data_IF_022464818303
#
_entry.id   IF_022464818303
#
_cell.length_a   1.000
_cell.length_b   1.000
_cell.length_c   1.000
_cell.angle_alpha   90.00
_cell.angle_beta   90.00
_cell.angle_gamma   90.00
#
_symmetry.space_group_name_H-M   'P 1'
#
loop_
_entity.id
_entity.type
_entity.pdbx_description
1 polymer ?
#
# COMPACT_ATOMS: atom_id res chain seq x y z
N UNK A 1 -17.36 -42.66 -7.66
CA UNK A 1 -17.72 -43.24 -6.28
C UNK A 1 -16.38 -42.79 -5.78
N UNK A 2 -15.34 -43.06 -5.65
CA UNK A 2 -13.73 -42.59 -5.22
C UNK A 2 -13.85 -41.38 -5.06
N UNK A 3 -13.92 -40.46 -6.26
CA UNK A 3 -13.26 -38.67 -6.07
C UNK A 3 -14.43 -38.45 -4.89
N UNK A 4 -16.19 -38.70 -5.11
CA UNK A 4 -16.82 -38.16 -3.97
C UNK A 4 -16.54 -38.29 -2.66
N UNK A 5 -16.36 -39.72 -2.13
CA UNK A 5 -15.26 -39.94 -1.00
C UNK A 5 -13.95 -39.10 -0.14
N UNK A 6 -13.23 -38.62 -1.02
CA UNK A 6 -11.83 -37.90 -0.94
C UNK A 6 -12.65 -36.28 -1.10
N UNK A 7 -13.49 -36.00 -1.61
CA UNK A 7 -13.87 -34.90 -2.01
C UNK A 7 -14.52 -34.09 -0.71
N UNK A 8 -15.68 -35.27 0.04
CA UNK A 8 -16.19 -35.38 1.51
C UNK A 8 -14.94 -35.48 2.77
N UNK A 9 -14.56 -36.23 2.44
CA UNK A 9 -13.24 -35.81 3.22
C UNK A 9 -12.40 -34.74 3.41
N UNK A 10 -11.89 -33.98 2.18
CA UNK A 10 -11.03 -32.89 2.40
C UNK A 10 -12.03 -31.60 3.03
N UNK A 11 -13.64 -31.74 2.44
CA UNK A 11 -14.65 -30.58 3.01
C UNK A 11 -14.67 -30.68 4.56
N UNK A 12 -14.48 -31.82 4.84
CA UNK A 12 -14.79 -32.39 6.45
C UNK A 12 -13.37 -31.66 7.22
N UNK A 13 -12.57 -31.96 6.57
CA UNK A 13 -10.74 -31.62 6.72
C UNK A 13 -10.93 -30.05 7.08
N UNK A 14 -11.26 -29.32 5.92
CA UNK A 14 -11.63 -28.03 6.24
C UNK A 14 -12.41 -27.36 7.32
N UNK A 15 -13.37 -28.00 7.23
CA UNK A 15 -14.31 -27.56 8.42
C UNK A 15 -13.82 -27.61 9.88
N UNK A 16 -13.36 -28.67 9.69
CA UNK A 16 -12.64 -28.94 11.32
C UNK A 16 -11.27 -27.96 11.56
N UNK A 17 -10.54 -27.72 10.47
CA UNK A 17 -9.86 -26.51 10.61
C UNK A 17 -10.01 -25.11 10.87
N UNK A 18 -11.39 -24.73 10.15
CA UNK A 18 -12.03 -23.55 9.98
C UNK A 18 -12.84 -23.59 11.95
N UNK A 19 -13.74 -24.48 12.53
CA UNK A 19 -13.77 -24.50 13.82
C UNK A 19 -12.22 -24.33 14.64
N UNK A 20 -11.20 -24.91 14.34
CA UNK A 20 -9.94 -24.79 15.33
C UNK A 20 -9.77 -23.30 15.31
N UNK A 21 -9.47 -22.74 14.03
CA UNK A 21 -9.50 -21.10 14.14
C UNK A 21 -11.01 -20.12 14.82
N UNK A 22 -12.16 -20.22 14.43
CA UNK A 22 -12.87 -19.91 15.19
C UNK A 22 -13.01 -19.88 16.69
N UNK A 23 -12.42 -21.05 17.04
CA UNK A 23 -12.07 -21.03 19.30
C UNK A 23 -10.87 -20.24 19.17
N UNK A 24 -9.73 -20.28 18.65
CA UNK A 24 -9.03 -19.40 18.65
C UNK A 24 -9.02 -17.95 18.54
N UNK A 25 -9.75 -17.74 17.71
CA UNK A 25 -10.57 -16.10 17.67
C UNK A 25 -11.00 -15.58 18.72
N UNK A 26 -11.79 -16.59 19.22
CA UNK A 26 -12.96 -16.74 20.00
C UNK A 26 -12.20 -16.33 22.10
N UNK A 27 -10.92 -17.12 22.04
CA UNK A 27 -10.00 -16.76 23.06
C UNK A 27 -9.12 -15.71 22.99
N UNK A 28 -8.94 -14.81 21.69
CA UNK A 28 -8.36 -14.12 21.82
C UNK A 28 -8.95 -12.60 21.81
N UNK A 29 -10.49 -13.10 21.57
CA UNK A 29 -11.52 -11.84 21.84
C UNK A 29 -11.82 -11.31 23.04
N UNK A 30 -11.60 -12.83 23.94
CA UNK A 30 -11.90 -12.78 25.33
C UNK A 30 -11.54 -12.44 26.24
N UNK A 31 -9.20 -12.45 25.62
CA UNK A 31 -8.20 -11.65 26.15
C UNK A 31 -7.99 -10.55 25.74
N UNK A 32 -8.72 -9.98 24.87
CA UNK A 32 -8.97 -8.45 24.57
C UNK A 32 -10.02 -7.85 25.19
N UNK A 33 -10.79 -8.32 25.38
CA UNK A 33 -12.09 -8.05 26.43
C UNK A 33 -11.65 -7.78 27.66
N UNK A 34 -11.27 -9.15 28.06
CA UNK A 34 -10.23 -8.49 29.32
C UNK A 34 -9.47 -7.43 29.90
N UNK A 35 -8.58 -7.41 28.64
CA UNK A 35 -7.60 -5.96 28.85
C UNK A 35 -8.13 -4.95 28.70
N UNK A 36 -8.91 -4.76 27.46
CA UNK A 36 -9.98 -3.21 27.70
C UNK A 36 -10.74 -3.19 29.52
N UNK A 37 -11.11 -4.22 29.57
CA UNK A 37 -11.88 -4.21 31.48
C UNK A 37 -10.54 -3.34 32.08
N UNK A 38 -9.58 -4.57 32.15
CA UNK A 38 -8.35 -4.09 33.24
C UNK A 38 -8.08 -2.46 33.08
N UNK A 39 -7.69 -2.02 31.75
CA UNK A 39 -7.61 -0.64 31.22
C UNK A 39 -8.94 0.21 31.58
N UNK A 40 -9.65 0.32 31.27
CA UNK A 40 -11.22 1.34 32.00
C UNK A 40 -11.38 1.22 33.21
N UNK A 41 -10.65 0.11 34.06
CA UNK A 41 -10.58 0.25 35.79
C UNK A 41 -9.37 1.40 35.99
N UNK A 42 -8.18 0.95 35.66
CA UNK A 42 -7.47 1.39 35.52
C UNK A 42 -7.20 3.03 35.68
N UNK A 43 -7.67 3.43 34.06
CA UNK A 43 -8.49 5.00 33.54
C UNK A 43 -9.21 5.51 35.19
N UNK A 44 -10.26 4.80 35.35
CA UNK A 44 -11.11 4.90 36.33
C UNK A 44 -10.92 5.55 37.84
N UNK A 45 -9.77 4.40 38.23
CA UNK A 45 -9.17 4.71 39.37
C UNK A 45 -7.92 5.99 39.06
N UNK A 46 -7.16 6.24 38.75
CA UNK A 46 -6.08 7.09 38.15
C UNK A 46 -6.30 8.08 37.75
N UNK A 47 -8.04 8.28 37.12
CA UNK A 47 -8.44 9.74 36.58
C UNK A 47 -10.06 9.73 36.23
N UNK A 48 -10.05 9.96 37.47
CA UNK A 48 -11.80 10.60 37.95
C UNK A 48 -12.98 11.15 37.39
N UNK A 49 -12.07 12.27 36.61
CA UNK A 49 -12.79 13.04 35.96
C UNK A 49 -12.74 13.04 34.30
N UNK A 50 -11.92 11.70 33.66
CA UNK A 50 -11.84 11.22 32.55
C UNK A 50 -12.75 10.50 32.19
N UNK A 51 -13.49 10.30 31.09
CA UNK A 51 -14.36 8.98 30.77
C UNK A 51 -13.59 8.35 29.36
N UNK A 52 -13.29 6.98 29.78
CA UNK A 52 -12.29 5.69 29.88
C UNK A 52 -12.95 5.54 27.97
N UNK A 53 -14.24 6.46 27.73
CA UNK A 53 -14.74 5.92 26.27
C UNK A 53 -14.41 7.21 25.40
N UNK A 54 -14.08 8.09 25.84
CA UNK A 54 -13.93 9.44 24.80
C UNK A 54 -13.09 9.65 24.17
N UNK A 55 -12.08 8.50 24.10
CA UNK A 55 -10.71 8.45 23.37
C UNK A 55 -11.66 7.61 21.84
N UNK A 56 -12.81 7.14 21.46
CA UNK A 56 -13.30 6.80 20.32
C UNK A 56 -12.89 5.05 20.26
N UNK A 57 -12.83 4.53 19.37
CA UNK A 57 -12.36 3.42 18.72
C UNK A 57 -10.97 3.54 17.53
N UNK A 58 -9.85 3.23 18.03
CA UNK A 58 -8.79 3.53 17.29
C UNK A 58 -8.63 2.02 16.79
N UNK A 59 -8.40 2.63 15.22
CA UNK A 59 -7.89 0.82 14.91
C UNK A 59 -6.16 1.37 15.09
N UNK A 60 -5.40 -0.19 15.05
CA UNK A 60 -4.07 0.15 14.68
C UNK A 60 -3.78 0.97 13.87
N UNK A 61 -3.86 0.66 12.57
CA UNK A 61 -3.79 1.28 10.92
C UNK A 61 -3.59 2.72 11.12
N UNK A 62 -4.39 3.23 12.25
CA UNK A 62 -4.89 4.68 12.14
C UNK A 62 -3.65 5.45 13.16
N UNK A 63 -2.73 4.12 14.02
CA UNK A 63 -1.48 4.73 14.64
C UNK A 63 -0.65 4.54 14.01
N UNK A 64 -0.08 3.72 12.97
CA UNK A 64 1.37 3.05 12.01
C UNK A 64 1.47 4.49 10.93
N UNK A 65 0.17 5.10 10.15
CA UNK A 65 0.22 5.67 9.43
C UNK A 65 -0.27 7.41 9.56
N UNK A 66 -1.27 7.25 10.31
CA UNK A 66 -2.14 8.34 10.90
C UNK A 66 -3.73 8.13 9.46
N UNK A 67 -3.81 9.15 8.96
CA UNK A 67 -4.95 9.44 8.33
C UNK A 67 -4.82 8.12 6.88
N UNK A 68 -5.93 8.04 6.99
CA UNK A 68 -6.21 6.42 5.69
C UNK A 68 -5.72 7.42 4.65
N UNK A 69 -4.54 6.49 4.29
CA UNK A 69 -4.11 7.39 2.50
C UNK A 69 -2.63 8.26 2.67
N UNK A 70 -2.35 7.96 3.91
CA UNK A 70 -1.18 9.42 4.53
C UNK A 70 0.33 8.50 3.85
N UNK A 71 0.29 6.90 3.97
CA UNK A 71 1.28 6.45 2.98
C UNK A 71 1.39 6.55 1.84
N UNK A 72 0.45 6.85 1.43
CA UNK A 72 -0.05 6.79 -0.47
C UNK A 72 -0.09 8.34 -0.72
N UNK A 73 -0.05 9.17 -0.60
CA UNK A 73 0.05 10.40 -0.72
C UNK A 73 1.51 11.36 -0.15
N UNK A 74 2.50 10.48 0.96
CA UNK A 74 3.74 10.41 1.05
C UNK A 74 4.33 10.14 0.00
N UNK A 75 3.95 8.78 -0.59
CA UNK A 75 4.73 8.10 -1.24
C UNK A 75 4.71 8.97 -2.77
N UNK A 76 3.65 9.66 -3.05
CA UNK A 76 3.31 10.51 -4.16
C UNK A 76 4.29 11.51 -4.01
N UNK A 77 4.30 12.06 -3.22
CA UNK A 77 5.13 13.57 -3.00
C UNK A 77 6.88 12.89 -2.81
N UNK A 78 7.45 11.61 -2.17
CA UNK A 78 8.71 11.33 -2.07
C UNK A 78 8.68 11.09 -3.84
N UNK A 79 7.78 10.47 -4.36
CA UNK A 79 8.33 10.32 -5.58
C UNK A 79 8.26 11.61 -6.53
N UNK A 80 7.96 12.35 -6.59
CA UNK A 80 7.71 14.28 -7.28
C UNK A 80 9.24 14.48 -6.77
N UNK A 81 9.53 14.51 -5.53
CA UNK A 81 10.87 15.11 -5.00
C UNK A 81 11.76 14.40 -5.93
N UNK A 82 11.52 13.20 -6.06
CA UNK A 82 12.79 12.32 -6.81
C UNK A 82 12.55 11.60 -8.61
N UNK A 83 12.65 12.57 -9.51
CA UNK A 83 12.54 12.12 -10.69
C UNK A 83 13.34 11.15 -11.46
N UNK A 84 14.35 10.90 -11.19
CA UNK A 84 15.34 9.68 -11.97
C UNK A 84 15.02 8.18 -10.67
N UNK A 85 13.73 8.72 -9.84
CA UNK A 85 12.92 7.36 -9.29
C UNK A 85 13.45 6.30 -8.33
N UNK A 86 12.85 5.70 -7.51
CA UNK A 86 13.15 5.33 -6.23
C UNK A 86 13.84 3.83 -6.42
N UNK A 87 14.25 3.07 -5.57
CA UNK A 87 13.96 1.64 -5.52
C UNK A 87 13.25 1.20 -4.46
N UNK A 88 12.73 -0.06 -4.18
CA UNK A 88 11.76 -0.25 -3.21
C UNK A 88 12.37 -0.21 -2.01
N UNK A 89 13.57 -0.67 -1.96
CA UNK A 89 14.27 -0.48 -0.49
C UNK A 89 14.24 1.37 0.13
N UNK A 90 14.76 1.93 -0.93
CA UNK A 90 14.70 3.39 -0.28
C UNK A 90 12.99 4.08 -0.29
N UNK A 91 12.32 3.82 -1.19
CA UNK A 91 10.99 3.93 -0.68
C UNK A 91 10.44 3.26 0.96
N UNK A 92 10.77 1.94 1.27
CA UNK A 92 10.58 1.45 2.41
C UNK A 92 11.29 2.23 3.37
N UNK A 93 12.64 2.56 3.22
CA UNK A 93 13.23 3.26 4.27
C UNK A 93 12.78 4.49 4.73
N UNK A 94 12.53 5.35 3.66
CA UNK A 94 11.99 6.79 3.68
C UNK A 94 10.77 7.03 4.33
N UNK A 95 9.67 5.60 4.02
CA UNK A 95 8.84 5.55 4.47
C UNK A 95 8.67 5.23 6.00
N UNK A 96 9.26 4.35 6.63
CA UNK A 96 9.64 3.68 7.89
C UNK A 96 10.10 4.86 8.49
N UNK A 97 11.37 5.83 8.07
CA UNK A 97 11.72 6.84 8.58
C UNK A 97 10.55 8.28 8.85
N UNK A 98 9.78 8.41 7.98
CA UNK A 98 8.43 9.29 8.35
C UNK A 98 7.37 9.10 9.07
N UNK A 99 7.63 7.91 8.81
CA UNK A 99 6.09 7.10 10.39
C UNK A 99 6.57 6.27 10.94
N UNK A 100 7.91 7.07 12.07
CA UNK A 100 8.09 6.02 12.99
C UNK A 100 8.34 5.02 12.89
N UNK A 101 8.53 4.20 12.25
CA UNK A 101 8.47 2.00 12.00
C UNK A 101 9.72 2.14 12.38
N UNK A 102 9.53 1.38 13.39
CA UNK A 102 10.66 0.50 14.17
C UNK A 102 10.48 -0.97 13.68
N UNK A 103 11.64 -1.80 12.86
CA UNK A 103 11.43 -3.31 12.54
C UNK A 103 12.45 -3.96 13.47
N UNK A 104 12.14 -4.93 14.14
CA UNK A 104 13.02 -5.53 15.03
C UNK A 104 13.39 -6.54 13.94
N UNK A 105 13.34 -6.84 13.37
CA UNK A 105 13.48 -7.95 12.20
C UNK A 105 13.79 -8.14 11.17
N UNK A 106 14.22 -8.22 10.17
CA UNK A 106 14.65 -8.90 8.54
C UNK A 106 13.21 -8.82 8.20
N UNK A 107 12.64 -10.19 8.37
CA UNK A 107 11.34 -10.29 8.67
C UNK A 107 10.20 -9.79 7.82
N UNK A 108 10.05 -8.61 9.61
CA UNK A 108 9.34 -7.79 9.50
C UNK A 108 9.12 -6.63 8.17
N UNK A 109 10.38 -6.42 8.25
CA UNK A 109 11.00 -4.91 7.54
C UNK A 109 10.93 -5.14 5.54
N UNK A 110 10.68 -7.04 5.60
CA UNK A 110 10.77 -7.53 4.53
C UNK A 110 8.42 -7.51 3.92
N UNK A 111 8.38 -8.00 4.95
CA UNK A 111 6.79 -8.37 5.03
C UNK A 111 6.49 -6.41 4.81
N UNK A 112 6.89 -5.60 5.40
CA UNK A 112 6.75 -4.56 5.09
C UNK A 112 6.82 -4.10 3.62
N UNK A 113 7.95 -4.16 3.26
CA UNK A 113 8.24 -3.72 2.13
C UNK A 113 6.88 -4.44 0.64
N UNK A 114 7.08 -5.93 1.19
CA UNK A 114 6.39 -6.35 -0.13
C UNK A 114 5.19 -6.69 -0.02
N UNK A 115 4.38 -6.71 0.80
CA UNK A 115 2.95 -6.35 1.15
C UNK A 115 2.39 -5.20 1.51
N UNK A 116 2.72 -4.17 2.18
CA UNK A 116 2.27 -2.61 2.00
C UNK A 116 3.06 -2.04 0.97
N UNK A 117 4.09 -1.84 1.06
CA UNK A 117 4.64 -1.08 -0.15
C UNK A 117 4.85 -1.49 -1.60
N UNK A 118 5.07 -2.83 -1.67
CA UNK A 118 5.04 -2.86 -3.55
C UNK A 118 3.67 -3.47 -3.73
N UNK A 119 2.86 -3.95 -2.96
CA UNK A 119 1.03 -3.55 -3.44
C UNK A 119 0.70 -2.81 -3.70
N UNK A 120 1.18 -1.44 -3.03
CA UNK A 120 0.82 0.31 -2.72
C UNK A 120 1.52 0.09 -4.31
N UNK A 121 2.44 0.31 -4.57
CA UNK A 121 2.64 0.89 -5.67
C UNK A 121 2.54 -0.18 -7.05
N UNK A 122 2.55 -1.03 -6.91
CA UNK A 122 1.53 -2.34 -7.98
C UNK A 122 0.32 -1.11 -8.43
N UNK A 123 -0.68 -1.00 -7.36
CA UNK A 123 -1.85 -0.66 -7.17
C UNK A 123 -1.72 1.20 -8.35
N UNK A 124 -0.75 1.91 -7.55
CA UNK A 124 -0.27 3.01 -8.37
C UNK A 124 -0.08 2.75 -9.72
N UNK A 125 0.02 1.96 -9.88
CA UNK A 125 0.76 1.70 -11.32
C UNK A 125 -0.46 1.07 -12.40
N UNK A 126 -1.37 0.21 -12.12
CA UNK A 126 -2.29 -0.06 -12.28
C UNK A 126 -3.54 1.34 -12.70
N UNK A 127 -3.08 2.12 -11.78
CA UNK A 127 -3.93 3.85 -11.74
C UNK A 127 -3.17 4.47 -12.65
N UNK A 128 -2.30 3.98 -13.60
CA UNK A 128 -1.55 4.73 -14.42
C UNK A 128 -0.48 6.04 -14.04
N UNK A 129 -0.75 6.14 -12.88
CA UNK A 129 0.16 7.40 -11.80
C UNK A 129 1.60 7.46 -11.62
N UNK A 130 2.51 6.05 -11.48
CA UNK A 130 3.07 6.06 -11.30
C UNK A 130 3.91 4.56 -11.92
N UNK A 131 5.45 4.77 -12.74
CA UNK A 131 5.73 3.66 -13.73
C UNK A 131 6.83 3.17 -13.05
N UNK A 132 7.06 1.79 -13.47
CA UNK A 132 8.59 0.68 -12.98
C UNK A 132 9.42 0.76 -14.20
N UNK A 133 10.37 1.32 -14.47
CA UNK A 133 11.18 1.81 -15.24
C UNK A 133 12.65 0.05 -14.90
N UNK A 134 13.13 -0.10 -15.64
CA UNK A 134 14.45 -0.55 -14.57
C UNK A 134 15.42 0.34 -14.77
N UNK A 135 16.55 -0.10 -13.66
CA UNK A 135 17.55 1.00 -13.57
C UNK A 135 18.83 0.31 -14.45
N UNK A 136 18.97 1.44 -15.11
CA UNK A 136 20.20 0.97 -15.91
C UNK A 136 21.40 0.09 -15.46
N UNK A 137 21.94 -1.02 -16.23
CA UNK A 137 22.89 -1.91 -15.64
C UNK A 137 22.65 -2.56 -14.19
N UNK A 138 21.52 -2.89 -14.05
CA UNK A 138 21.28 -3.32 -13.03
C UNK A 138 19.79 -4.22 -12.35
N UNK A 139 19.19 -5.18 -11.70
CA UNK A 139 18.36 -6.15 -11.88
C UNK A 139 17.05 -5.40 -11.27
N UNK A 140 17.60 -4.38 -10.42
CA UNK A 140 16.94 -3.15 -9.35
C UNK A 140 15.76 -2.03 -10.42
N UNK A 141 14.59 -2.32 -9.78
CA UNK A 141 13.47 -1.87 -10.24
C UNK A 141 13.24 -0.45 -9.92
N UNK A 142 13.27 0.82 -10.62
CA UNK A 142 13.07 2.31 -10.39
C UNK A 142 11.74 2.41 -10.07
N UNK A 143 11.08 3.11 -8.95
CA UNK A 143 9.92 3.23 -9.29
C UNK A 143 9.68 4.88 -9.32
N UNK A 144 8.91 5.30 -10.35
CA UNK A 144 8.90 7.22 -10.65
C UNK A 144 7.43 7.62 -10.76
N UNK A 145 7.57 8.11 -10.62
CA UNK A 145 5.45 8.93 -11.15
C UNK A 145 6.18 9.03 -13.17
N UNK A 146 4.34 8.95 -13.41
CA UNK A 146 4.75 8.81 -14.76
C UNK A 146 4.56 10.18 -14.97
N UNK A 147 5.56 11.27 -15.91
CA UNK A 147 5.61 12.03 -16.25
C UNK A 147 4.42 12.59 -17.07
N UNK A 148 4.07 12.95 -17.64
CA UNK A 148 2.33 13.26 -18.51
C UNK A 148 3.20 14.11 -19.30
N UNK A 149 4.48 14.50 -19.35
CA UNK A 149 5.51 14.93 -20.50
C UNK A 149 5.42 14.36 -21.54
N UNK A 150 5.18 15.12 -22.04
CA UNK A 150 5.53 14.14 -24.07
C UNK A 150 6.98 13.75 -23.90
N UNK A 151 7.36 12.65 -24.28
CA UNK A 151 8.68 12.48 -24.46
C UNK A 151 9.05 13.47 -25.46
N UNK A 152 10.91 13.31 -25.43
CA UNK A 152 11.11 14.71 -26.89
C UNK A 152 10.58 13.81 -27.86
N UNK A 153 10.93 12.71 -28.37
CA UNK A 153 10.51 11.75 -29.00
C UNK A 153 8.52 12.21 -29.50
N UNK A 154 7.91 12.07 -28.69
CA UNK A 154 6.57 12.71 -29.26
C UNK A 154 6.26 13.85 -29.18
N UNK A 155 7.19 14.67 -28.58
CA UNK A 155 7.25 16.41 -29.04
C UNK A 155 7.59 16.21 -30.80
N UNK A 156 8.74 15.69 -30.87
CA UNK A 156 9.00 15.87 -32.35
C UNK A 156 7.76 15.31 -33.06
N UNK A 157 7.31 14.25 -32.83
CA UNK A 157 6.07 14.03 -33.92
C UNK A 157 4.70 14.35 -33.75
N UNK A 158 4.57 15.41 -32.50
CA UNK A 158 3.37 16.09 -32.66
C UNK A 158 3.92 17.56 -33.18
N UNK A 159 5.06 18.05 -33.16
CA UNK A 159 5.25 19.13 -34.00
C UNK A 159 5.35 19.00 -35.78
N UNK A 160 5.73 17.28 -35.87
CA UNK A 160 5.75 17.00 -37.50
C UNK A 160 4.10 16.87 -37.77
N UNK A 161 3.15 16.66 -37.21
CA UNK A 161 1.49 16.71 -37.31
C UNK A 161 1.13 18.17 -37.32
N UNK A 162 1.71 18.88 -36.23
CA UNK A 162 0.91 20.08 -36.32
C UNK A 162 1.50 20.43 -38.01
N UNK A 163 3.16 20.76 -38.38
CA UNK A 163 3.43 20.98 -39.45
C UNK A 163 2.84 20.28 -40.77
N UNK A 164 2.37 18.92 -40.92
CA UNK A 164 1.77 19.14 -41.63
C UNK A 164 -0.16 19.38 -41.76
N UNK A 165 -0.28 19.77 -41.18
CA UNK A 165 -2.17 20.26 -40.79
C UNK A 165 -1.57 21.65 -41.43
N UNK A 166 -0.72 22.64 -41.16
CA UNK A 166 -0.66 24.02 -41.79
C UNK A 166 -0.33 23.73 -43.38
N UNK A 167 0.51 22.77 -43.82
CA UNK A 167 0.69 22.86 -45.19
C UNK A 167 -0.49 22.79 -45.89
N UNK A 168 -1.16 21.81 -45.14
CA UNK A 168 -2.45 21.19 -46.01
C UNK A 168 -4.06 22.35 -45.87
N UNK A 169 -3.40 23.37 -44.96
CA UNK A 169 -4.27 24.53 -44.76
C UNK A 169 -3.86 25.51 -46.38
N UNK A 170 -2.76 25.79 -46.43
CA UNK A 170 -2.21 26.49 -48.05
C UNK A 170 -2.11 26.42 -49.08
N UNK A 171 -3.17 24.81 -49.39
CA UNK A 171 -3.10 24.13 -50.72
C UNK A 171 -4.20 23.68 -50.84
N UNK A 172 -5.45 24.41 -50.89
CA UNK A 172 -5.52 24.25 -52.77
C UNK A 172 -6.68 24.82 -53.12
N UNK A 173 -6.99 25.46 -54.32
CA UNK A 173 -7.21 26.81 -54.62
C UNK A 173 -8.74 27.17 -55.50
N UNK A 174 -8.99 28.44 -55.66
CA UNK A 174 -9.76 28.50 -57.02
C UNK A 174 -9.76 30.08 -56.97
#
# INVERSE_FOLDING_TARGET
MKWLLVERATVAGDIDRLKVRQLQLAGELAQRELTLKALDRSISVAYKMVDCRAAGKVFRHTQEYGRRGALTEYVLSLLESAPKGLTLQEVTDRAAQHFGLVFYSKAERRRFSLKTVHSMLRRLCAQGRVENAPMEGSRVKLWRLKSHLPTVEQLIVLAASTNARSNNANGDPA
#
